data_IF_100275972350
#
_entry.id   IF_100275972350
#
_cell.length_a   1.000
_cell.length_b   1.000
_cell.length_c   1.000
_cell.angle_alpha   90.00
_cell.angle_beta   90.00
_cell.angle_gamma   90.00
#
_symmetry.space_group_name_H-M   'P 1'
#
loop_
_entity.id
_entity.type
_entity.pdbx_description
1 polymer ?
#
# COMPACT_ATOMS: atom_id res chain seq x y z
N UNK A 1 6.44 21.99 -7.16
CA UNK A 1 7.70 22.38 -6.28
C UNK A 1 8.88 21.44 -6.35
N UNK A 2 9.64 21.61 -6.76
CA UNK A 2 10.91 20.68 -7.26
C UNK A 2 11.36 19.92 -5.64
N UNK A 3 10.85 18.65 -5.56
CA UNK A 3 11.05 17.99 -4.06
C UNK A 3 12.55 17.78 -4.25
N UNK A 4 13.46 18.05 -3.46
CA UNK A 4 14.69 17.05 -3.66
C UNK A 4 14.72 15.93 -3.32
N UNK A 5 15.44 15.24 -4.10
CA UNK A 5 15.74 13.99 -4.00
C UNK A 5 16.05 13.46 -2.59
N UNK A 6 15.69 12.22 -1.71
CA UNK A 6 16.11 12.25 -0.52
C UNK A 6 17.54 11.83 -0.64
N UNK A 7 18.48 12.51 0.05
CA UNK A 7 19.92 12.48 0.50
C UNK A 7 20.14 10.80 0.35
N UNK A 8 19.94 9.89 0.76
CA UNK A 8 20.18 8.53 1.31
C UNK A 8 20.13 7.63 -0.48
N UNK A 9 19.63 8.29 -1.20
CA UNK A 9 19.82 7.53 -2.56
C UNK A 9 20.95 7.61 -3.08
N UNK A 10 22.06 8.88 -2.68
CA UNK A 10 23.43 8.36 -3.88
C UNK A 10 24.71 8.08 -2.99
N UNK A 11 23.95 7.52 -1.40
CA UNK A 11 25.08 7.25 -1.17
C UNK A 11 25.61 5.50 -0.70
N UNK A 12 24.79 4.91 -1.45
CA UNK A 12 25.07 3.19 -1.07
C UNK A 12 26.12 2.58 -2.90
N UNK A 13 26.05 3.90 -3.37
CA UNK A 13 26.86 3.80 -4.89
C UNK A 13 28.87 4.18 -4.66
N UNK A 14 28.97 5.04 -3.73
CA UNK A 14 29.91 5.76 -3.69
C UNK A 14 30.81 4.37 -2.97
N UNK A 15 30.17 3.39 -2.04
CA UNK A 15 30.99 2.46 -1.26
C UNK A 15 31.70 1.78 -2.23
N UNK A 16 31.02 1.15 -2.97
CA UNK A 16 31.39 0.32 -4.01
C UNK A 16 32.55 0.85 -5.28
N UNK A 17 32.70 1.95 -5.80
CA UNK A 17 33.95 2.37 -6.00
C UNK A 17 35.45 3.03 -5.46
N UNK A 18 35.27 3.14 -4.31
CA UNK A 18 36.32 2.82 -3.43
C UNK A 18 37.78 1.64 -2.80
N UNK A 19 36.65 0.48 -3.54
CA UNK A 19 37.26 -0.43 -2.86
C UNK A 19 38.15 -1.05 -4.42
N UNK A 20 37.97 -0.52 -5.37
CA UNK A 20 39.04 -0.70 -6.73
C UNK A 20 40.33 0.18 -6.93
N UNK A 21 40.90 0.80 -5.74
CA UNK A 21 42.00 1.74 -5.67
C UNK A 21 42.46 1.72 -4.52
N UNK A 22 43.47 0.18 -4.31
CA UNK A 22 44.76 0.21 -3.32
C UNK A 22 45.59 -1.14 -3.75
N UNK A 23 46.66 -1.19 -4.51
CA UNK A 23 47.48 -1.49 -4.84
C UNK A 23 48.69 -0.73 -4.74
N UNK A 24 49.36 -0.85 -3.70
CA UNK A 24 51.17 -0.46 -4.18
C UNK A 24 51.36 0.47 -2.93
N UNK A 25 51.90 0.40 -1.73
CA UNK A 25 53.07 0.47 -1.00
C UNK A 25 53.16 0.20 0.14
N UNK A 26 54.69 0.04 0.33
CA UNK A 26 55.23 -0.61 1.26
C UNK A 26 55.33 -0.38 2.90
N UNK A 27 54.69 -0.66 3.39
CA UNK A 27 55.22 -0.67 5.20
C UNK A 27 54.90 -1.74 5.94
N UNK A 28 55.34 -1.84 7.28
CA UNK A 28 55.76 -3.10 7.94
C UNK A 28 54.64 -3.79 8.27
N UNK A 29 54.56 -5.05 8.59
CA UNK A 29 53.67 -6.03 9.28
C UNK A 29 52.60 -5.66 10.34
N UNK A 30 53.13 -5.07 11.00
CA UNK A 30 52.74 -4.07 12.60
C UNK A 30 51.72 -3.03 12.43
N UNK A 31 52.39 -2.55 11.84
CA UNK A 31 51.43 -0.78 11.31
C UNK A 31 50.22 -1.29 10.82
N UNK A 32 50.23 -1.92 9.65
CA UNK A 32 48.94 -2.35 8.52
C UNK A 32 48.06 -2.79 9.49
N UNK A 33 48.33 -3.87 10.31
CA UNK A 33 46.82 -4.55 10.98
C UNK A 33 46.23 -3.87 12.15
N UNK A 34 47.19 -2.58 12.25
CA UNK A 34 46.71 -1.47 13.10
C UNK A 34 45.71 -0.74 12.71
N UNK A 35 45.94 -0.05 11.51
CA UNK A 35 45.78 1.23 10.61
C UNK A 35 44.67 0.40 9.83
N UNK A 36 44.36 -0.97 9.72
CA UNK A 36 43.45 -1.69 9.02
C UNK A 36 42.31 -2.20 10.10
N UNK A 37 42.65 -2.11 11.48
CA UNK A 37 41.44 -2.67 12.52
C UNK A 37 40.35 -1.43 12.83
N UNK A 38 41.75 0.10 12.75
CA UNK A 38 41.07 1.37 13.21
C UNK A 38 40.37 1.69 11.95
N UNK A 39 40.51 1.70 10.83
CA UNK A 39 39.54 2.32 9.60
C UNK A 39 38.58 0.84 9.84
N UNK A 40 38.87 -0.16 10.14
CA UNK A 40 37.24 -1.28 10.12
C UNK A 40 36.56 -0.79 11.13
N UNK A 41 36.96 -0.39 12.41
CA UNK A 41 36.24 0.47 13.34
C UNK A 41 35.58 1.73 12.91
N UNK A 42 36.31 2.39 12.61
CA UNK A 42 35.80 3.83 11.81
C UNK A 42 34.52 3.30 10.85
N UNK A 43 35.07 2.39 9.82
CA UNK A 43 33.69 2.61 8.92
C UNK A 43 32.51 2.14 9.68
N UNK A 44 32.64 0.79 10.50
CA UNK A 44 31.61 0.05 11.59
C UNK A 44 30.93 1.35 11.93
N UNK A 45 31.25 2.24 12.85
CA UNK A 45 30.85 3.17 13.35
C UNK A 45 30.00 4.51 12.14
N UNK A 46 30.55 4.51 11.72
CA UNK A 46 30.45 5.65 10.26
C UNK A 46 28.69 4.65 9.55
N UNK A 47 28.80 3.55 9.80
CA UNK A 47 27.66 2.79 9.00
C UNK A 47 26.37 2.53 10.40
N UNK A 48 26.93 2.53 11.62
CA UNK A 48 26.04 2.60 12.79
C UNK A 48 25.34 4.24 13.22
N UNK A 49 26.44 5.11 12.65
CA UNK A 49 25.57 6.54 12.63
C UNK A 49 24.78 6.83 11.68
N UNK A 50 25.34 6.02 10.57
CA UNK A 50 24.01 6.17 9.21
C UNK A 50 22.96 5.75 9.35
N UNK A 51 23.27 4.16 9.76
CA UNK A 51 21.75 3.76 10.23
C UNK A 51 20.55 4.27 11.64
N UNK A 52 21.15 5.15 12.58
CA UNK A 52 20.68 5.73 13.64
C UNK A 52 19.84 7.08 12.88
N UNK A 53 20.86 7.88 11.98
CA UNK A 53 20.40 8.98 11.63
C UNK A 53 19.12 8.46 10.83
N UNK A 54 19.20 7.06 9.59
CA UNK A 54 17.87 6.92 9.01
C UNK A 54 16.84 6.61 9.09
N UNK A 55 16.99 6.07 10.87
CA UNK A 55 15.91 5.54 11.67
C UNK A 55 15.51 6.79 11.74
N UNK A 56 16.13 7.80 12.57
CA UNK A 56 15.27 8.69 13.32
C UNK A 56 14.94 9.54 12.19
N UNK A 57 15.26 9.85 10.86
CA UNK A 57 14.45 10.47 9.66
C UNK A 57 13.15 9.77 9.48
N UNK A 58 13.10 8.82 9.05
CA UNK A 58 11.84 7.91 9.07
C UNK A 58 10.36 7.94 10.21
N UNK A 59 11.29 8.22 11.74
CA UNK A 59 10.31 7.69 12.54
C UNK A 59 10.16 9.47 12.88
N UNK A 60 10.57 10.47 12.76
CA UNK A 60 10.42 11.88 12.79
C UNK A 60 9.14 12.06 11.60
N UNK A 61 9.49 11.41 10.49
CA UNK A 61 8.56 11.84 9.02
C UNK A 61 7.18 11.23 9.25
N UNK A 62 7.17 10.24 9.99
CA UNK A 62 6.39 9.43 10.34
C UNK A 62 5.34 10.16 11.40
N UNK A 63 5.89 10.82 12.29
CA UNK A 63 5.66 11.00 13.47
C UNK A 63 4.59 12.23 13.04
N UNK A 64 5.23 13.51 11.97
CA UNK A 64 4.76 14.40 11.66
C UNK A 64 3.85 14.25 10.61
N UNK A 65 3.99 13.37 9.51
CA UNK A 65 2.70 13.03 8.73
C UNK A 65 1.77 12.61 9.49
N UNK A 66 1.90 11.80 10.64
CA UNK A 66 0.30 11.04 11.21
C UNK A 66 0.05 12.11 12.24
N UNK A 67 0.90 13.00 12.53
CA UNK A 67 -0.14 14.17 13.41
C UNK A 67 -0.73 14.96 12.52
N UNK A 68 -0.27 15.52 11.22
CA UNK A 68 -1.04 16.06 10.54
C UNK A 68 -2.43 15.12 9.84
N UNK A 69 -1.94 13.22 9.41
CA UNK A 69 -3.62 12.54 9.60
C UNK A 69 -4.49 12.66 10.16
N UNK A 70 -4.00 12.84 11.61
CA UNK A 70 -5.01 12.77 12.81
C UNK A 70 -5.98 14.08 13.34
N UNK A 71 -5.36 15.09 12.26
CA UNK A 71 -5.98 16.62 11.88
C UNK A 71 -7.43 16.69 11.54
N UNK A 72 -7.93 17.94 12.51
CA UNK A 72 -9.49 17.71 12.17
C UNK A 72 -9.78 18.06 10.66
N UNK A 73 -9.43 19.05 10.33
CA UNK A 73 -9.17 19.31 9.00
C UNK A 73 -8.89 18.46 7.98
N UNK A 74 -9.35 18.05 7.02
CA UNK A 74 -8.82 17.67 5.31
C UNK A 74 -8.09 18.03 4.71
N UNK A 75 -7.75 19.43 4.53
CA UNK A 75 -6.81 19.59 4.09
C UNK A 75 -5.56 19.52 4.56
N UNK A 76 -5.10 19.26 5.73
CA UNK A 76 -4.37 19.28 6.87
C UNK A 76 -4.34 17.12 6.74
N UNK A 77 -5.10 16.83 6.69
CA UNK A 77 -4.96 15.02 6.84
C UNK A 77 -4.60 14.87 5.31
N UNK A 78 -5.03 15.45 4.23
CA UNK A 78 -4.63 15.25 2.71
C UNK A 78 -2.38 15.75 2.79
N UNK A 79 -2.41 16.67 3.69
CA UNK A 79 -0.96 17.36 3.69
C UNK A 79 -0.14 15.83 4.27
N UNK A 80 -0.69 15.21 5.79
CA UNK A 80 -0.40 14.40 6.27
C UNK A 80 0.23 13.06 5.58
N UNK A 81 -1.13 12.46 4.73
CA UNK A 81 -1.35 11.48 3.78
C UNK A 81 -0.10 11.34 2.46
N UNK A 82 -0.12 12.59 2.15
CA UNK A 82 0.88 12.52 0.82
C UNK A 82 2.52 12.73 1.49
N UNK A 83 2.57 13.42 2.79
CA UNK A 83 3.75 12.95 3.66
C UNK A 83 4.64 11.60 3.41
N UNK A 84 3.30 10.90 4.19
CA UNK A 84 3.32 8.95 4.35
C UNK A 84 4.20 8.82 3.12
N UNK A 85 2.92 9.37 1.70
CA UNK A 85 2.97 8.56 0.64
C UNK A 85 4.85 8.58 0.41
N UNK A 86 5.06 9.67 0.16
CA UNK A 86 6.69 9.78 0.26
C UNK A 86 7.72 9.29 0.91
N UNK A 87 7.40 9.13 2.16
CA UNK A 87 8.19 8.53 3.03
C UNK A 87 8.25 6.45 2.89
N UNK A 88 6.90 6.28 2.40
CA UNK A 88 6.70 4.38 1.92
C UNK A 88 7.29 4.51 0.54
N UNK A 89 7.23 5.24 0.00
CA UNK A 89 8.28 5.50 -1.23
C UNK A 89 9.71 5.28 -1.19
N UNK A 90 10.38 6.05 -0.31
CA UNK A 90 11.67 5.85 0.07
C UNK A 90 12.05 5.09 0.65
N UNK A 91 11.11 4.45 1.64
CA UNK A 91 11.17 2.89 2.31
C UNK A 91 11.38 1.92 1.87
N UNK A 92 10.48 1.62 0.76
CA UNK A 92 10.35 0.42 -0.36
C UNK A 92 11.71 0.54 -1.38
N UNK A 93 12.96 1.43 -0.97
CA UNK A 93 14.01 1.16 -2.02
C UNK A 93 15.10 0.14 -1.68
N UNK A 94 14.75 0.18 -0.24
CA UNK A 94 15.95 -1.06 0.18
C UNK A 94 15.29 -1.99 1.53
N UNK A 95 15.43 -3.07 1.70
CA UNK A 95 15.04 -4.20 2.78
C UNK A 95 15.55 -3.39 4.03
N UNK A 96 16.79 -2.94 4.02
CA UNK A 96 17.20 -2.41 5.27
C UNK A 96 16.11 -1.02 6.09
N UNK A 97 15.66 -0.33 4.90
CA UNK A 97 14.58 0.62 5.04
C UNK A 97 12.78 0.21 5.71
N UNK A 98 12.73 -1.23 4.95
CA UNK A 98 11.63 -1.73 5.65
C UNK A 98 11.49 -2.37 6.91
N UNK A 99 12.64 -2.82 7.01
CA UNK A 99 12.78 -3.19 8.28
C UNK A 99 12.97 -2.50 9.30
N UNK A 100 13.33 -1.18 9.35
CA UNK A 100 13.17 0.19 10.17
C UNK A 100 11.68 0.46 10.07
N UNK A 101 10.67 0.84 8.80
CA UNK A 101 9.94 0.71 9.18
C UNK A 101 8.82 0.10 9.94
N UNK A 102 8.73 -1.37 9.17
CA UNK A 102 8.41 -2.17 10.27
C UNK A 102 8.38 -2.11 11.75
N UNK A 103 9.85 -2.23 12.47
CA UNK A 103 9.59 -1.85 13.78
C UNK A 103 9.41 -0.55 14.26
N UNK A 104 9.27 0.20 13.81
CA UNK A 104 8.58 1.67 13.90
C UNK A 104 7.02 1.48 13.85
N UNK A 105 6.42 0.57 13.26
CA UNK A 105 5.01 0.01 13.46
C UNK A 105 4.65 -0.88 14.21
N UNK A 106 5.70 -1.32 14.95
CA UNK A 106 5.32 -1.76 16.81
C UNK A 106 5.25 -0.27 17.78
N UNK A 107 5.70 0.56 16.87
CA UNK A 107 5.29 1.54 18.47
C UNK A 107 3.76 2.13 17.67
N UNK A 108 2.51 2.06 19.45
CA UNK A 108 1.69 2.54 18.67
C UNK A 108 1.25 4.51 18.93
N UNK A 109 2.24 4.74 18.69
CA UNK A 109 2.16 6.11 18.56
C UNK A 109 2.75 6.44 16.55
N UNK A 110 3.42 5.31 16.25
CA UNK A 110 3.82 5.09 14.73
C UNK A 110 3.00 4.48 13.95
N UNK A 111 2.04 3.85 14.50
CA UNK A 111 1.13 2.97 13.52
C UNK A 111 0.34 3.96 12.27
N UNK A 112 0.72 3.23 11.26
CA UNK A 112 -0.15 4.23 10.25
C UNK A 112 -1.43 4.08 9.95
N UNK A 113 -1.61 2.72 9.82
CA UNK A 113 -3.07 1.92 9.93
C UNK A 113 -4.34 2.52 10.95
N UNK A 114 -4.25 2.33 12.14
CA UNK A 114 -5.52 3.11 12.81
C UNK A 114 -5.79 4.33 12.64
N UNK A 115 -4.68 5.47 12.05
CA UNK A 115 -4.95 6.27 11.88
C UNK A 115 -5.59 6.90 10.71
N UNK A 116 -5.75 5.48 9.94
CA UNK A 116 -6.36 6.00 8.44
C UNK A 116 -7.77 5.69 8.97
N UNK A 117 -7.87 4.29 9.77
CA UNK A 117 -9.38 4.27 9.69
C UNK A 117 -10.25 5.26 10.79
N UNK A 118 -9.54 5.27 12.17
CA UNK A 118 -9.57 6.93 12.75
C UNK A 118 -10.23 7.78 12.27
N UNK A 119 -9.51 8.54 11.24
CA UNK A 119 -9.65 10.07 10.55
C UNK A 119 -9.69 9.82 9.00
N UNK A 120 -9.27 8.77 8.47
CA UNK A 120 -9.81 9.20 6.69
C UNK A 120 -10.84 8.28 6.22
N UNK A 121 -11.04 7.36 6.79
CA UNK A 121 -12.27 6.52 6.49
C UNK A 121 -13.18 6.05 7.49
N UNK A 122 -13.39 6.95 8.34
CA UNK A 122 -14.19 7.26 9.31
C UNK A 122 -15.43 7.60 8.87
N UNK A 123 -16.41 6.52 8.62
CA UNK A 123 -17.89 7.08 8.21
C UNK A 123 -18.48 7.85 9.24
N UNK A 124 -18.71 9.31 9.17
CA UNK A 124 -19.82 9.96 9.51
C UNK A 124 -21.24 9.15 10.66
N UNK A 125 -21.03 8.48 11.43
CA UNK A 125 -22.48 8.05 11.98
C UNK A 125 -23.64 8.97 12.08
N UNK A 126 -24.48 8.77 12.26
CA UNK A 126 -25.68 9.32 12.58
C UNK A 126 -25.56 9.80 13.90
N UNK A 127 -25.00 9.29 14.69
CA UNK A 127 -24.77 10.16 16.36
C UNK A 127 -23.75 11.36 16.54
N UNK A 128 -22.90 11.66 15.11
CA UNK A 128 -22.18 12.69 14.70
C UNK A 128 -23.50 13.58 14.08
N UNK A 129 -24.58 13.78 13.85
CA UNK A 129 -25.39 14.77 13.16
C UNK A 129 -26.05 14.98 14.30
N UNK A 130 -25.82 16.78 14.94
CA UNK A 130 -27.03 16.98 15.60
C UNK A 130 -28.84 16.77 15.24
N UNK A 131 -29.03 15.95 15.94
CA UNK A 131 -30.61 15.48 16.43
C UNK A 131 -31.55 16.15 17.39
N UNK A 132 -30.79 17.27 18.02
CA UNK A 132 -31.57 18.16 18.50
C UNK A 132 -30.55 19.56 19.20
N UNK A 133 -30.39 21.00 19.36
CA UNK A 133 -30.35 21.94 20.14
C UNK A 133 -30.97 22.42 21.39
N UNK A 134 -31.53 21.14 22.01
CA UNK A 134 -32.28 21.63 22.96
C UNK A 134 -31.66 21.89 24.44
N UNK A 135 -30.08 21.39 24.31
CA UNK A 135 -29.65 21.57 25.72
C UNK A 135 -28.08 22.59 25.51
N UNK A 136 -28.58 23.72 25.58
CA UNK A 136 -27.50 24.97 25.08
C UNK A 136 -26.04 25.40 26.28
N UNK A 137 -26.74 24.48 27.45
CA UNK A 137 -25.35 25.44 28.46
C UNK A 137 -24.74 24.52 29.46
N UNK A 138 -24.99 22.45 29.03
CA UNK A 138 -23.85 21.76 29.42
C UNK A 138 -22.72 20.50 28.24
N UNK A 139 -23.07 20.68 27.08
CA UNK A 139 -22.57 19.83 26.10
C UNK A 139 -21.18 20.64 26.27
N UNK A 140 -19.95 19.27 26.38
CA UNK A 140 -18.96 19.91 25.64
C UNK A 140 -18.62 20.26 23.81
N UNK A 141 -17.65 21.14 23.93
CA UNK A 141 -17.76 21.43 22.17
C UNK A 141 -17.13 20.42 21.48
N UNK A 142 -18.37 20.41 20.99
CA UNK A 142 -18.10 18.99 19.57
C UNK A 142 -17.25 19.33 18.77
N UNK A 143 -16.11 18.55 18.66
CA UNK A 143 -15.31 18.57 17.50
C UNK A 143 -15.62 18.58 16.13
N UNK A 144 -15.82 19.68 15.79
CA UNK A 144 -16.29 19.68 13.94
C UNK A 144 -15.15 19.11 13.64
N UNK A 145 -15.01 17.73 12.87
CA UNK A 145 -13.95 17.06 12.35
C UNK A 145 -14.62 17.40 10.89
N UNK A 146 -14.11 17.94 10.14
CA UNK A 146 -14.77 17.81 8.19
C UNK A 146 -14.62 16.36 7.76
N UNK A 147 -15.95 15.79 7.05
CA UNK A 147 -15.66 14.97 6.15
C UNK A 147 -14.33 14.59 5.56
N UNK A 148 -14.14 13.77 5.31
CA UNK A 148 -12.75 13.13 4.20
C UNK A 148 -13.40 13.50 2.60
N UNK A 149 -12.60 14.26 2.30
CA UNK A 149 -12.80 14.71 0.64
C UNK A 149 -12.48 12.78 -0.40
N UNK A 150 -12.85 13.19 -1.73
CA UNK A 150 -12.47 12.32 -2.61
C UNK A 150 -10.76 11.88 -2.84
N UNK A 151 -10.16 13.07 -2.66
CA UNK A 151 -8.89 12.86 -2.70
C UNK A 151 -8.05 12.50 -1.44
N UNK A 152 -8.77 12.59 -0.34
CA UNK A 152 -7.92 12.01 1.08
C UNK A 152 -8.25 10.80 0.87
N UNK A 153 -9.30 10.31 0.75
CA UNK A 153 -9.70 8.80 0.55
C UNK A 153 -8.84 7.69 -0.29
N UNK A 154 -8.65 8.88 -1.83
CA UNK A 154 -7.81 7.88 -3.05
C UNK A 154 -6.10 8.07 -2.06
N UNK A 155 -5.72 9.05 -1.25
CA UNK A 155 -4.45 9.20 -0.83
C UNK A 155 -4.24 8.00 0.57
N UNK A 156 -5.16 8.20 1.19
CA UNK A 156 -5.34 7.06 2.38
C UNK A 156 -5.25 5.30 1.84
N UNK A 157 -5.96 5.16 0.95
CA UNK A 157 -5.91 3.80 -0.08
C UNK A 157 -4.59 3.67 -0.03
N UNK A 158 -3.68 4.66 -0.82
CA UNK A 158 -2.61 4.43 -1.48
C UNK A 158 -1.46 4.33 -0.25
N UNK A 159 -2.03 5.21 0.78
CA UNK A 159 -1.44 4.86 1.88
C UNK A 159 -1.49 3.21 2.93
N UNK A 160 -2.52 2.64 2.87
CA UNK A 160 -2.96 1.75 3.09
C UNK A 160 -2.20 0.83 2.47
N UNK A 161 -2.27 0.62 1.15
CA UNK A 161 -1.51 0.02 0.33
C UNK A 161 -0.03 -0.49 0.53
N UNK A 162 0.49 0.72 0.24
CA UNK A 162 1.93 0.83 1.23
C UNK A 162 2.10 0.08 2.21
N UNK A 163 1.31 0.20 3.00
CA UNK A 163 1.49 -0.41 4.75
C UNK A 163 1.14 -1.61 4.49
N UNK A 164 0.43 -2.42 3.85
CA UNK A 164 0.10 -3.31 3.59
C UNK A 164 1.13 -4.16 2.99
N UNK A 165 1.74 -3.58 1.76
CA UNK A 165 2.99 -4.08 0.91
C UNK A 165 4.49 -4.82 1.66
N UNK A 166 4.62 -3.34 2.50
CA UNK A 166 5.87 -3.11 2.97
C UNK A 166 5.90 -4.48 4.53
N UNK A 167 5.04 -3.82 5.41
CA UNK A 167 4.91 -4.75 6.69
C UNK A 167 3.56 -5.68 6.35
N UNK A 168 3.56 -6.93 6.89
CA UNK A 168 2.74 -8.02 6.62
C UNK A 168 1.67 -7.60 8.34
N UNK A 169 2.16 -7.02 9.34
CA UNK A 169 1.10 -7.15 10.66
C UNK A 169 0.40 -6.14 9.66
N UNK A 170 0.58 -5.57 9.68
CA UNK A 170 -0.50 -4.37 8.91
C UNK A 170 -1.93 -4.10 8.52
N UNK A 171 -1.85 -5.78 7.51
CA UNK A 171 -2.62 -6.07 7.21
C UNK A 171 -3.28 -6.86 8.19
N UNK A 172 -3.03 -7.44 9.13
CA UNK A 172 -3.75 -7.88 10.60
C UNK A 172 -4.50 -7.24 11.05
N UNK A 173 -3.63 -6.03 11.66
CA UNK A 173 -4.23 -5.30 11.88
C UNK A 173 -5.64 -3.92 10.72
N UNK A 174 -5.33 -4.02 9.88
CA UNK A 174 -6.18 -3.92 9.01
C UNK A 174 -7.57 -4.69 9.10
N UNK A 175 -7.15 -5.52 8.97
CA UNK A 175 -8.15 -6.68 9.14
C UNK A 175 -9.34 -6.33 10.59
N UNK A 176 -8.42 -6.14 11.99
CA UNK A 176 -9.48 -5.31 13.08
C UNK A 176 -10.14 -4.37 12.88
N UNK A 177 -9.48 -3.58 11.87
CA UNK A 177 -10.28 -2.59 11.29
C UNK A 177 -11.71 -2.76 10.68
N UNK A 178 -12.01 -4.10 9.90
CA UNK A 178 -12.56 -4.17 8.80
C UNK A 178 -12.60 -3.86 7.96
N UNK A 179 -11.04 -3.67 7.59
CA UNK A 179 -10.57 -3.04 6.20
C UNK A 179 -11.91 -3.65 5.03
N UNK A 180 -12.03 -4.72 4.56
CA UNK A 180 -12.75 -5.17 3.68
C UNK A 180 -13.86 -4.78 3.46
N UNK A 181 -14.74 -4.39 4.85
CA UNK A 181 -16.03 -4.16 4.89
C UNK A 181 -16.56 -2.39 4.35
N UNK A 182 -14.94 -1.86 4.71
CA UNK A 182 -14.93 0.02 4.60
C UNK A 182 -14.44 0.13 3.11
N UNK A 183 -13.71 -1.01 2.48
CA UNK A 183 -13.01 -0.94 1.01
C UNK A 183 -14.13 -1.30 0.20
N UNK A 184 -14.81 -2.08 0.83
CA UNK A 184 -16.30 -2.39 -0.41
C UNK A 184 -17.19 -1.57 -0.14
N UNK A 185 -17.66 -0.71 0.73
CA UNK A 185 -18.05 0.32 1.02
C UNK A 185 -18.01 1.34 -0.07
N UNK A 186 -16.67 1.63 -0.18
CA UNK A 186 -15.54 2.80 -0.86
C UNK A 186 -15.92 2.72 -2.21
N UNK A 187 -15.63 1.36 -2.63
CA UNK A 187 -15.58 0.39 -4.03
C UNK A 187 -17.46 0.86 -5.10
N UNK A 188 -18.47 0.57 -3.95
CA UNK A 188 -19.77 0.43 -4.26
C UNK A 188 -20.09 2.10 -4.04
N UNK A 189 -19.49 3.33 -3.46
CA UNK A 189 -20.18 4.21 -3.60
C UNK A 189 -19.13 6.09 -3.80
N UNK A 190 -18.49 5.35 -4.20
CA UNK A 190 -17.32 6.52 -3.78
C UNK A 190 -17.06 6.60 -5.99
N UNK A 191 -16.03 8.03 -6.15
CA UNK A 191 -15.55 8.45 -7.19
C UNK A 191 -14.93 7.17 -8.14
N UNK A 192 -14.30 7.08 -9.52
CA UNK A 192 -13.41 6.89 -10.04
C UNK A 192 -11.82 6.68 -9.49
N UNK A 193 -11.60 7.82 -9.41
CA UNK A 193 -10.41 7.51 -8.35
C UNK A 193 -10.18 6.81 -7.42
N UNK A 194 -11.06 6.81 -6.52
CA UNK A 194 -11.21 6.18 -5.28
C UNK A 194 -11.07 5.09 -5.29
N UNK A 195 -12.59 4.40 -6.18
CA UNK A 195 -12.57 3.00 -6.35
C UNK A 195 -11.38 2.56 -7.37
N UNK A 196 -10.32 3.33 -7.94
CA UNK A 196 -9.08 2.80 -8.28
C UNK A 196 -8.19 2.55 -7.86
N UNK A 197 -8.09 3.11 -6.98
CA UNK A 197 -7.07 3.71 -5.44
C UNK A 197 -7.76 1.77 -4.64
N UNK A 198 -9.09 2.07 -4.69
CA UNK A 198 -9.74 1.26 -3.81
C UNK A 198 -9.01 -0.61 -4.35
N UNK A 199 -9.31 -0.97 -5.35
CA UNK A 199 -9.04 -2.11 -6.03
C UNK A 199 -7.50 -1.84 -5.94
N UNK A 200 -6.40 -1.63 -6.18
CA UNK A 200 -4.98 -1.56 -5.16
C UNK A 200 -5.14 -1.77 -4.05
N UNK A 201 -5.43 -1.05 -3.11
CA UNK A 201 -5.81 -1.43 -1.47
C UNK A 201 -6.06 -2.65 -1.27
N UNK A 202 -6.95 -3.46 -2.01
CA UNK A 202 -7.68 -4.66 -1.97
C UNK A 202 -7.02 -5.44 -1.90
N UNK A 203 -6.15 -5.75 -3.05
CA UNK A 203 -5.09 -7.00 -3.78
C UNK A 203 -4.16 -6.58 -2.36
N UNK A 204 -3.76 -5.50 -1.82
CA UNK A 204 -2.16 -5.68 -0.61
C UNK A 204 -2.54 -5.66 0.42
N UNK A 205 -4.14 -5.24 0.65
CA UNK A 205 -5.01 -6.27 2.43
C UNK A 205 -5.20 -7.45 1.92
N UNK A 206 -5.65 -8.37 0.73
CA UNK A 206 -5.49 -9.80 0.63
C UNK A 206 -4.44 -10.64 0.35
N UNK A 207 -3.46 -10.07 0.10
CA UNK A 207 -2.20 -10.63 -0.16
C UNK A 207 -1.84 -11.04 1.25
N UNK A 208 -1.31 -12.63 0.86
CA UNK A 208 -0.88 -13.14 2.50
C UNK A 208 -1.90 -13.31 3.51
N UNK A 209 -3.15 -12.67 2.95
CA UNK A 209 -4.12 -12.91 4.20
C UNK A 209 -5.34 -13.64 3.78
N UNK A 210 -5.64 -14.95 4.62
CA UNK A 210 -6.66 -16.25 4.40
C UNK A 210 -7.81 -15.22 5.21
N UNK A 211 -8.46 -14.33 6.48
CA UNK A 211 -8.92 -13.61 7.25
C UNK A 211 -9.56 -12.44 6.14
N UNK A 212 -8.37 -12.44 5.38
CA UNK A 212 -9.42 -10.63 4.40
C UNK A 212 -9.92 -11.75 2.89
N UNK A 213 -9.05 -12.36 2.74
CA UNK A 213 -9.89 -13.09 1.67
C UNK A 213 -11.36 -13.49 1.67
N UNK A 214 -11.43 -14.46 2.80
CA UNK A 214 -12.55 -15.00 3.48
C UNK A 214 -14.00 -13.91 3.58
N UNK A 215 -13.32 -12.68 3.93
CA UNK A 215 -14.09 -11.38 4.52
C UNK A 215 -14.45 -10.97 3.15
N UNK A 216 -13.69 -10.38 2.08
CA UNK A 216 -14.14 -10.31 0.63
C UNK A 216 -14.95 -11.53 -0.04
N UNK A 217 -15.10 -12.69 0.13
CA UNK A 217 -15.84 -13.62 -0.37
C UNK A 217 -17.38 -13.84 0.11
N UNK A 218 -17.14 -13.26 1.42
CA UNK A 218 -18.74 -13.15 2.24
C UNK A 218 -19.26 -11.83 2.09
N UNK A 219 -18.65 -10.57 1.67
CA UNK A 219 -18.92 -9.69 0.67
C UNK A 219 -19.41 -9.28 -0.04
N UNK A 220 -19.27 -10.84 -1.29
CA UNK A 220 -20.03 -10.98 -2.81
C UNK A 220 -18.58 -10.27 -3.50
N UNK A 221 -17.01 -9.70 -3.26
CA UNK A 221 -16.52 -8.68 -4.01
C UNK A 221 -16.13 -8.95 -5.33
N UNK A 222 -16.31 -10.54 -5.47
CA UNK A 222 -16.28 -11.01 -6.70
C UNK A 222 -17.60 -10.07 -7.71
N UNK A 223 -18.47 -10.73 -7.17
CA UNK A 223 -19.50 -9.68 -7.86
C UNK A 223 -19.38 -8.28 -8.01
N UNK A 224 -19.36 -7.66 -6.78
CA UNK A 224 -19.35 -6.10 -6.91
C UNK A 224 -17.91 -5.79 -8.32
N UNK A 225 -17.00 -6.64 -8.00
CA UNK A 225 -16.24 -6.07 -9.52
C UNK A 225 -16.76 -6.48 -10.73
N UNK A 226 -17.19 -7.44 -10.97
CA UNK A 226 -17.83 -7.81 -12.14
C UNK A 226 -19.39 -6.72 -12.49
N UNK A 227 -19.77 -6.39 -11.74
CA UNK A 227 -20.81 -5.76 -11.92
C UNK A 227 -19.66 -4.10 -12.74
N UNK A 228 -18.94 -3.78 -12.41
CA UNK A 228 -17.95 -2.80 -12.34
C UNK A 228 -17.28 -2.84 -13.71
N UNK A 229 -16.90 -3.84 -13.75
CA UNK A 229 -16.24 -4.46 -15.09
C UNK A 229 -16.72 -4.26 -16.31
N UNK A 230 -18.32 -4.82 -16.03
CA UNK A 230 -19.60 -4.44 -17.05
C UNK A 230 -19.87 -3.93 -17.78
N UNK A 231 -20.03 -2.80 -16.61
CA UNK A 231 -21.16 -1.48 -16.90
C UNK A 231 -19.90 -0.47 -17.74
N UNK A 232 -21.11 -0.47 -18.86
CA UNK A 232 -20.01 0.35 -19.87
C UNK A 232 -20.06 1.96 -20.01
N UNK A 233 -20.87 2.31 -18.99
CA UNK A 233 -21.32 3.98 -18.72
C UNK A 233 -19.93 4.15 -17.85
N UNK A 234 -19.47 2.74 -16.94
CA UNK A 234 -18.02 3.36 -16.27
C UNK A 234 -16.80 3.44 -17.17
N UNK A 235 -15.79 4.54 -16.75
CA UNK A 235 -14.68 4.40 -17.45
C UNK A 235 -13.70 3.52 -17.76
N UNK A 236 -13.17 3.60 -18.88
CA UNK A 236 -12.57 2.55 -19.47
C UNK A 236 -11.85 1.83 -18.80
N UNK A 237 -10.84 3.05 -18.19
CA UNK A 237 -9.35 2.55 -17.34
C UNK A 237 -9.82 1.70 -15.89
N UNK A 238 -11.16 2.78 -15.35
CA UNK A 238 -11.26 1.95 -14.44
C UNK A 238 -12.24 0.26 -14.34
N UNK A 239 -12.76 0.16 -15.24
CA UNK A 239 -12.99 -1.17 -16.20
C UNK A 239 -11.72 -1.85 -16.41
N UNK A 240 -11.06 -1.36 -16.85
CA UNK A 240 -9.37 -2.13 -17.31
C UNK A 240 -8.64 -2.27 -15.59
N UNK A 241 -8.84 -1.55 -14.99
CA UNK A 241 -8.43 -1.82 -13.22
C UNK A 241 -8.89 -3.10 -12.75
N UNK A 242 -10.62 -3.27 -12.53
CA UNK A 242 -10.86 -4.37 -12.70
C UNK A 242 -10.18 -5.64 -13.21
N UNK A 243 -9.83 -5.47 -14.19
CA UNK A 243 -9.69 -6.44 -15.14
C UNK A 243 -8.30 -7.17 -14.61
N UNK A 244 -7.26 -6.12 -14.42
CA UNK A 244 -5.65 -6.15 -13.68
C UNK A 244 -5.53 -6.36 -12.00
N UNK A 245 -7.09 -5.75 -11.22
CA UNK A 245 -7.66 -6.62 -10.04
C UNK A 245 -7.64 -8.54 -10.08
N UNK A 246 -8.93 -8.68 -11.02
CA UNK A 246 -9.21 -9.81 -11.09
C UNK A 246 -8.01 -11.09 -11.62
N UNK A 247 -7.27 -10.51 -12.44
CA UNK A 247 -5.94 -11.19 -12.75
C UNK A 247 -5.26 -11.43 -11.71
N UNK A 248 -4.39 -10.67 -10.97
CA UNK A 248 -4.15 -10.56 -9.87
C UNK A 248 -4.61 -10.94 -8.61
N UNK A 249 -5.58 -11.21 -8.39
CA UNK A 249 -6.29 -11.72 -6.94
C UNK A 249 -6.36 -13.21 -7.08
N UNK A 250 -6.44 -13.70 -8.49
CA UNK A 250 -6.80 -14.99 -9.30
C UNK A 250 -5.12 -15.63 -8.77
N UNK A 251 -4.28 -15.02 -9.54
CA UNK A 251 -2.89 -15.40 -9.64
C UNK A 251 -2.48 -15.98 -8.64
N UNK A 252 -2.54 -15.01 -7.57
CA UNK A 252 -2.34 -15.26 -5.85
C UNK A 252 -2.89 -16.60 -5.40
N UNK A 253 -4.54 -16.51 -5.06
CA UNK A 253 -5.31 -17.56 -4.84
C UNK A 253 -5.12 -18.99 -5.47
N UNK A 254 -4.59 -19.00 -6.56
CA UNK A 254 -4.43 -20.16 -7.72
C UNK A 254 -3.09 -21.10 -7.35
N UNK A 255 -1.60 -19.94 -6.36
CA UNK A 255 -0.63 -20.41 -5.72
C UNK A 255 -0.59 -21.25 -4.50
N UNK A 256 -1.62 -21.40 -4.11
CA UNK A 256 -1.43 -21.73 -2.17
C UNK A 256 -2.25 -23.53 -2.51
N UNK A 257 -1.70 -23.78 -1.58
CA UNK A 257 -2.01 -25.67 -1.19
C UNK A 257 -3.21 -25.52 -0.22
N UNK A 258 -4.12 -24.76 0.39
CA UNK A 258 -5.04 -24.11 0.89
C UNK A 258 -5.53 -23.09 0.25
N UNK A 259 -6.58 -23.10 -0.59
CA UNK A 259 -7.07 -21.69 -1.59
C UNK A 259 -8.44 -21.31 -0.27
N UNK A 260 -8.20 -20.65 0.01
CA UNK A 260 -9.16 -19.55 0.38
C UNK A 260 -9.82 -18.85 -0.94
N UNK A 261 -11.06 -18.55 -0.75
CA UNK A 261 -11.62 -18.33 -2.03
C UNK A 261 -12.27 -19.44 -2.67
N UNK A 262 -12.47 -20.62 -2.15
CA UNK A 262 -12.67 -21.79 -3.14
C UNK A 262 -13.87 -22.13 -4.45
N UNK A 263 -14.84 -20.81 -4.39
CA UNK A 263 -15.83 -20.27 -5.61
C UNK A 263 -14.97 -19.36 -6.59
N UNK A 264 -13.64 -19.40 -6.23
CA UNK A 264 -13.40 -18.15 -7.13
C UNK A 264 -13.41 -18.15 -8.46
N UNK A 265 -13.28 -19.38 -9.46
CA UNK A 265 -13.52 -19.73 -10.16
C UNK A 265 -14.89 -20.04 -10.82
N UNK A 266 -15.71 -20.43 -10.30
CA UNK A 266 -17.02 -20.40 -10.80
C UNK A 266 -17.62 -19.00 -10.50
N UNK A 267 -17.53 -18.48 -9.73
CA UNK A 267 -18.14 -17.05 -9.72
C UNK A 267 -17.81 -16.22 -11.11
N UNK A 268 -16.27 -15.94 -11.15
CA UNK A 268 -16.31 -15.05 -12.49
C UNK A 268 -16.22 -15.78 -13.70
N UNK A 269 -16.78 -17.43 -13.69
CA UNK A 269 -17.00 -18.02 -14.98
C UNK A 269 -18.73 -17.84 -15.21
N UNK A 270 -19.56 -17.60 -14.02
CA UNK A 270 -20.80 -17.27 -13.47
C UNK A 270 -21.00 -16.20 -14.41
N UNK A 271 -20.15 -14.67 -14.02
CA UNK A 271 -20.61 -13.39 -13.53
C UNK A 271 -19.84 -12.81 -14.80
N UNK A 272 -18.52 -13.12 -15.37
CA UNK A 272 -18.07 -12.97 -16.61
C UNK A 272 -18.01 -13.20 -17.99
N UNK A 273 -18.40 -15.01 -17.59
CA UNK A 273 -18.73 -16.10 -18.89
C UNK A 273 -17.59 -16.56 -19.04
N UNK A 274 -17.58 -18.06 -19.48
CA UNK A 274 -16.30 -19.17 -19.85
C UNK A 274 -15.37 -18.39 -20.50
N UNK A 275 -15.17 -17.59 -21.54
CA UNK A 275 -14.45 -16.86 -22.45
C UNK A 275 -13.38 -15.77 -21.39
N UNK A 276 -14.58 -15.05 -20.61
CA UNK A 276 -13.27 -14.62 -19.94
C UNK A 276 -12.62 -14.77 -18.45
N UNK A 277 -13.31 -15.73 -17.84
CA UNK A 277 -12.72 -16.84 -16.93
C UNK A 277 -11.57 -17.56 -17.94
N UNK A 278 -11.61 -17.79 -18.71
CA UNK A 278 -10.85 -18.75 -19.37
C UNK A 278 -9.37 -18.30 -19.94
N UNK A 279 -9.33 -17.35 -19.87
CA UNK A 279 -8.65 -15.69 -20.06
C UNK A 279 -7.92 -15.30 -19.11
N UNK A 280 -8.67 -15.02 -17.81
CA UNK A 280 -8.09 -15.01 -16.36
C UNK A 280 -7.40 -15.85 -15.81
N UNK A 281 -7.72 -17.30 -15.88
CA UNK A 281 -7.50 -18.43 -15.40
C UNK A 281 -5.85 -18.68 -16.35
N UNK A 282 -5.87 -18.51 -17.94
CA UNK A 282 -4.32 -18.80 -18.46
C UNK A 282 -3.75 -17.43 -18.12
N UNK A 283 -4.08 -16.19 -17.98
CA UNK A 283 -3.03 -15.06 -17.62
C UNK A 283 -2.22 -15.48 -16.19
N UNK A 284 -3.36 -16.24 -15.19
CA UNK A 284 -2.90 -16.20 -14.12
C UNK A 284 -1.77 -17.22 -13.80
N UNK A 285 -1.26 -17.83 -14.64
CA UNK A 285 -0.10 -18.80 -14.75
C UNK A 285 1.01 -18.34 -15.18
N UNK A 286 1.02 -17.12 -15.52
CA UNK A 286 2.40 -16.33 -16.39
C UNK A 286 2.93 -15.23 -15.61
N UNK A 287 3.63 -15.21 -14.87
CA UNK A 287 3.97 -14.40 -13.83
C UNK A 287 5.56 -14.19 -13.49
N UNK A 288 6.07 -15.75 -13.36
CA UNK A 288 7.27 -15.96 -12.27
C UNK A 288 8.88 -15.48 -13.14
N UNK A 289 8.55 -15.06 -14.82
CA UNK A 289 9.74 -15.01 -15.07
C UNK A 289 10.47 -13.76 -16.12
N UNK A 290 9.08 -12.95 -16.02
CA UNK A 290 9.76 -11.67 -16.93
C UNK A 290 10.39 -10.81 -15.69
N UNK A 291 10.69 -9.80 -16.22
CA UNK A 291 11.16 -8.35 -15.76
C UNK A 291 9.84 -7.49 -14.85
N UNK A 292 10.47 -7.21 -13.67
CA UNK A 292 9.08 -5.71 -13.38
C UNK A 292 8.40 -4.90 -13.96
N UNK A 293 9.27 -4.19 -15.31
CA UNK A 293 8.64 -3.27 -15.88
C UNK A 293 7.61 -4.16 -17.66
N UNK A 294 8.10 -5.15 -17.60
CA UNK A 294 7.45 -6.17 -18.30
C UNK A 294 6.48 -7.10 -17.80
N UNK A 295 6.04 -7.18 -16.47
CA UNK A 295 5.47 -7.75 -15.86
C UNK A 295 3.98 -6.71 -15.85
N UNK A 296 4.35 -5.75 -15.48
CA UNK A 296 3.19 -4.54 -15.31
C UNK A 296 2.65 -4.36 -17.08
N UNK A 297 3.68 -4.14 -18.41
CA UNK A 297 2.70 -4.14 -19.61
C UNK A 297 2.18 -5.46 -20.41
N UNK A 298 2.44 -6.76 -19.43
CA UNK A 298 2.25 -7.60 -19.66
C UNK A 298 0.51 -7.92 -18.97
N UNK A 299 0.65 -7.41 -17.80
CA UNK A 299 -0.98 -7.49 -16.76
C UNK A 299 -1.71 -6.36 -17.76
N UNK A 300 -1.31 -5.33 -18.23
CA UNK A 300 -2.18 -4.25 -18.51
C UNK A 300 -2.50 -5.06 -20.03
N UNK A 301 -1.70 -5.64 -20.43
CA UNK A 301 -2.10 -6.31 -21.82
C UNK A 301 -3.41 -7.50 -21.77
N UNK A 302 -3.37 -8.38 -20.56
CA UNK A 302 -4.11 -9.41 -20.56
C UNK A 302 -5.47 -8.69 -19.77
N UNK A 303 -5.72 -7.68 -19.34
CA UNK A 303 -6.66 -7.01 -18.76
C UNK A 303 -7.49 -6.45 -19.61
N UNK A 304 -7.07 -6.02 -20.99
CA UNK A 304 -7.38 -5.22 -21.79
C UNK A 304 -7.76 -6.46 -22.53
N UNK A 305 -7.40 -7.40 -22.78
CA UNK A 305 -7.94 -8.56 -23.17
C UNK A 305 -9.38 -9.29 -23.01
N UNK A 306 -9.14 -9.08 -21.57
CA UNK A 306 -10.38 -9.59 -20.59
C UNK A 306 -11.26 -8.63 -21.07
N UNK A 307 -11.23 -7.32 -20.84
CA UNK A 307 -12.26 -6.08 -21.13
C UNK A 307 -13.02 -6.47 -22.80
N UNK A 308 -11.57 -6.80 -23.59
CA UNK A 308 -12.41 -6.70 -25.28
C UNK A 308 -13.19 -8.17 -24.98
N UNK A 309 -12.92 -8.77 -24.44
CA UNK A 309 -13.74 -10.39 -24.36
C UNK A 309 -15.13 -10.27 -24.09
N UNK A 310 -15.43 -9.53 -22.89
CA UNK A 310 -16.34 -8.72 -22.47
C UNK A 310 -17.67 -7.81 -23.14
N UNK A 311 -16.91 -6.94 -23.86
CA UNK A 311 -17.75 -6.01 -25.14
C UNK A 311 -18.34 -6.39 -26.20
N UNK A 312 -17.65 -7.94 -26.37
CA UNK A 312 -18.63 -8.44 -27.58
C UNK A 312 -19.71 -9.18 -27.67
N UNK A 313 -20.23 -8.96 -25.93
CA UNK A 313 -21.47 -9.18 -25.66
C UNK A 313 -22.29 -7.98 -25.61
#
# INVERSE_FOLDING_TARGET
>A
MYLKKALWSEGLSASAAAKKQQTGTSSSPQELETETATATAVGELVNSLSKQRVYREITLGLRAGLCDARAEFSFLRVRGLRSLLKILRSVAQSDSTIHLFSHSQSQPDLQVVPVLFQHSFKEESMEDKVTSLDHIFSVDPMKITSPSTDAEIALALRVLEGCCLLHCESTILAHQYKAIQVLMNILSTRGELEQGACLDALVSIMLDSSSNQMEFEACNGIEEVAELIKDKQVDENLRLKCGEFLLLLIGHVNGRERAPMATIHEDVRRLLGEKSASLIWAASQFGSTLDPAERLTALHIQARRVLESLDLY
#
